data_IF_725817375588
#
_entry.id   IF_725817375588
#
_cell.length_a   1.000
_cell.length_b   1.000
_cell.length_c   1.000
_cell.angle_alpha   90.00
_cell.angle_beta   90.00
_cell.angle_gamma   90.00
#
_symmetry.space_group_name_H-M   'P 1'
#
loop_
_entity.id
_entity.type
_entity.pdbx_description
1 polymer ?
#
# COMPACT_ATOMS: atom_id res chain seq x y z
N UNK A 1 -6.17 6.59 -3.71
CA UNK A 1 -5.03 8.19 -3.35
C UNK A 1 -4.85 8.53 -4.88
N UNK A 2 -4.98 10.32 -4.68
CA UNK A 2 -4.81 11.06 -5.77
C UNK A 2 -3.48 11.80 -5.63
N UNK A 3 -3.05 12.33 -6.54
CA UNK A 3 -1.90 13.01 -6.44
C UNK A 3 -1.79 14.46 -7.90
N UNK A 4 -1.18 15.96 -7.01
CA UNK A 4 -1.75 16.83 -8.11
C UNK A 4 -0.04 17.69 -8.29
N UNK A 5 -0.30 17.85 -9.75
CA UNK A 5 1.53 18.09 -9.82
C UNK A 5 1.64 19.41 -10.64
N UNK A 6 2.17 20.29 -10.57
CA UNK A 6 2.25 21.31 -10.94
C UNK A 6 3.58 21.83 -11.53
N UNK A 7 3.88 22.50 -12.77
CA UNK A 7 4.84 22.59 -13.66
C UNK A 7 5.50 23.58 -13.07
N UNK A 8 7.18 23.40 -12.18
CA UNK A 8 7.92 24.34 -11.63
C UNK A 8 7.72 23.65 -9.91
N UNK A 9 6.99 23.01 -9.90
CA UNK A 9 6.68 22.25 -8.68
C UNK A 9 5.44 23.30 -7.59
N UNK A 10 5.52 23.09 -5.66
CA UNK A 10 4.67 23.88 -5.32
C UNK A 10 6.20 24.54 -4.18
N UNK A 11 6.06 25.67 -3.92
CA UNK A 11 6.79 26.43 -2.52
C UNK A 11 6.77 25.69 -1.75
N UNK A 12 7.57 25.09 -0.87
CA UNK A 12 7.60 24.33 0.34
C UNK A 12 9.02 24.69 1.08
N UNK A 13 8.70 24.83 2.72
CA UNK A 13 9.85 24.60 3.52
C UNK A 13 10.90 23.42 3.48
N UNK A 14 11.71 23.23 2.84
CA UNK A 14 12.46 21.99 3.06
C UNK A 14 13.12 22.22 3.85
N UNK A 15 12.95 20.65 4.50
CA UNK A 15 13.99 20.11 5.99
C UNK A 15 15.14 19.10 5.61
N UNK A 16 16.12 19.46 5.42
CA UNK A 16 17.36 18.28 5.26
C UNK A 16 17.20 18.32 3.99
N UNK A 17 16.93 19.17 3.03
CA UNK A 17 16.79 19.06 1.34
C UNK A 17 15.20 18.78 0.75
N UNK A 18 14.65 18.10 1.89
CA UNK A 18 13.35 17.35 1.31
C UNK A 18 11.81 18.14 1.62
N UNK A 19 11.01 17.94 0.71
CA UNK A 19 10.18 18.80 0.64
C UNK A 19 8.84 17.86 0.98
N UNK A 20 9.16 16.63 1.79
CA UNK A 20 8.11 15.41 1.91
C UNK A 20 7.56 15.99 3.55
N UNK A 21 6.66 15.37 3.48
CA UNK A 21 5.90 15.45 5.28
C UNK A 21 6.24 14.26 5.66
N UNK A 22 6.65 14.68 6.66
CA UNK A 22 6.38 13.08 8.23
C UNK A 22 5.59 13.20 9.30
N UNK A 23 4.38 12.65 9.01
CA UNK A 23 3.56 12.86 9.60
C UNK A 23 4.06 11.88 11.75
N UNK A 24 4.92 11.32 11.46
CA UNK A 24 5.49 10.08 12.39
C UNK A 24 6.92 11.16 13.12
N UNK A 25 7.32 11.58 12.38
CA UNK A 25 8.48 12.61 12.75
C UNK A 25 7.98 13.74 13.16
N UNK A 26 6.83 14.28 12.83
CA UNK A 26 6.90 15.13 13.23
C UNK A 26 6.79 16.83 12.08
N UNK A 27 7.41 16.06 11.16
CA UNK A 27 7.51 16.84 9.57
C UNK A 27 6.73 17.21 8.92
N UNK A 28 5.68 18.68 9.18
CA UNK A 28 4.93 19.33 7.98
C UNK A 28 3.55 19.16 8.91
N UNK A 29 2.39 19.23 8.22
CA UNK A 29 1.30 18.71 8.61
C UNK A 29 0.31 18.27 6.98
N UNK A 30 -0.92 17.75 7.43
CA UNK A 30 -1.61 17.81 6.05
C UNK A 30 -2.45 18.72 5.78
N UNK A 31 -2.34 18.92 4.61
CA UNK A 31 -3.28 20.33 3.74
C UNK A 31 -4.44 19.65 4.37
N UNK A 32 -5.22 21.52 4.60
CA UNK A 32 -6.36 21.52 5.00
C UNK A 32 -7.63 22.56 3.86
N UNK A 33 -8.90 22.68 4.20
CA UNK A 33 -9.76 22.86 3.18
C UNK A 33 -9.14 25.09 3.39
N UNK A 34 -9.00 25.51 2.64
CA UNK A 34 -8.17 27.18 2.59
C UNK A 34 -6.80 26.88 2.46
N UNK A 35 -6.37 26.08 2.46
CA UNK A 35 -5.12 26.19 2.45
C UNK A 35 -4.58 26.88 1.02
N UNK A 36 -3.64 27.94 1.15
CA UNK A 36 -2.80 28.28 0.04
C UNK A 36 -1.46 27.71 -0.01
N UNK A 37 -1.07 27.40 -1.26
CA UNK A 37 -0.19 26.94 -2.02
C UNK A 37 0.70 27.68 -3.09
N UNK A 38 1.85 28.59 -2.79
CA UNK A 38 2.64 29.00 -4.04
C UNK A 38 3.07 27.85 -4.99
N UNK A 39 2.94 28.61 -5.94
CA UNK A 39 4.10 27.62 -7.16
C UNK A 39 4.69 28.81 -7.70
N UNK A 40 6.18 28.24 -8.75
CA UNK A 40 6.78 28.66 -9.81
C UNK A 40 6.51 28.90 -10.98
N UNK A 41 5.39 29.20 -10.95
CA UNK A 41 4.98 28.96 -12.66
C UNK A 41 6.23 28.80 -13.91
N UNK A 42 6.89 28.03 -14.14
CA UNK A 42 7.11 27.90 -15.16
C UNK A 42 6.61 27.41 -16.58
N UNK A 43 7.21 28.25 -17.42
CA UNK A 43 6.39 27.35 -18.88
C UNK A 43 6.42 26.05 -19.45
N UNK A 44 5.45 25.43 -19.38
CA UNK A 44 5.48 23.85 -20.10
C UNK A 44 6.39 23.63 -21.18
N UNK A 45 7.55 22.80 -20.51
CA UNK A 45 8.68 22.40 -21.51
C UNK A 45 7.81 22.13 -22.68
N UNK A 46 8.39 22.16 -23.82
CA UNK A 46 6.97 21.75 -25.12
C UNK A 46 7.70 19.55 -25.60
N UNK A 47 7.59 19.27 -24.57
CA UNK A 47 8.03 18.37 -24.72
C UNK A 47 6.94 17.27 -24.17
N UNK A 48 5.99 17.55 -23.19
CA UNK A 48 4.64 17.31 -22.59
C UNK A 48 3.92 16.29 -24.01
N UNK A 49 4.20 14.85 -24.25
CA UNK A 49 3.00 14.58 -24.94
C UNK A 49 2.81 14.03 -23.58
N UNK A 50 1.46 14.76 -24.28
CA UNK A 50 -0.10 14.34 -23.54
C UNK A 50 -0.69 12.54 -23.26
N UNK A 51 0.73 11.70 -22.74
CA UNK A 51 0.32 10.77 -22.66
C UNK A 51 -0.53 10.24 -21.32
N UNK A 52 -1.76 10.40 -21.69
CA UNK A 52 -3.02 9.59 -20.79
C UNK A 52 -2.94 7.87 -21.15
N UNK A 53 -1.95 7.35 -20.26
CA UNK A 53 -2.07 6.33 -19.74
C UNK A 53 -3.43 5.91 -19.05
N UNK A 54 -4.44 4.94 -20.22
CA UNK A 54 -5.69 4.63 -19.57
C UNK A 54 -5.61 4.13 -18.17
N UNK A 55 -4.51 4.34 -17.31
CA UNK A 55 -5.43 3.65 -15.98
C UNK A 55 -6.39 3.56 -16.16
N UNK A 56 -7.08 2.01 -15.74
CA UNK A 56 -8.70 2.30 -15.44
C UNK A 56 -8.65 2.83 -13.84
N UNK A 57 -9.47 3.92 -14.05
CA UNK A 57 -10.04 5.06 -13.08
C UNK A 57 -10.89 3.98 -12.38
N UNK A 58 -9.81 3.36 -11.16
CA UNK A 58 -10.78 2.18 -10.60
C UNK A 58 -12.28 2.92 -9.76
N UNK A 59 -13.29 2.17 -10.50
CA UNK A 59 -14.24 2.11 -10.14
C UNK A 59 -14.62 1.98 -8.84
N UNK A 60 -15.09 2.93 -7.74
CA UNK A 60 -15.11 2.21 -6.54
C UNK A 60 -15.64 1.01 -6.75
N UNK A 61 -14.84 -0.58 -6.06
CA UNK A 61 -15.15 -1.56 -6.23
C UNK A 61 -15.71 -2.06 -4.93
N UNK A 62 -16.82 -2.20 -4.54
CA UNK A 62 -17.05 -3.31 -3.43
C UNK A 62 -16.03 -4.17 -3.01
N UNK A 63 -15.64 -4.85 -3.93
CA UNK A 63 -14.68 -6.14 -3.22
C UNK A 63 -13.76 -5.42 -4.33
N UNK A 64 -12.17 -5.43 -4.02
CA UNK A 64 -11.26 -5.35 -4.45
C UNK A 64 -10.58 -7.15 -4.65
N UNK A 65 -10.18 -7.64 -5.45
CA UNK A 65 -9.40 -9.05 -5.57
C UNK A 65 -8.10 -8.82 -5.67
N UNK A 66 -7.21 -9.20 -4.87
CA UNK A 66 -5.88 -9.61 -5.13
C UNK A 66 -5.44 -10.54 -5.03
N UNK A 67 -4.63 -11.17 -6.89
CA UNK A 67 -4.10 -12.08 -6.67
C UNK A 67 -2.41 -12.49 -5.44
N UNK A 68 -2.40 -12.75 -5.18
CA UNK A 68 -1.29 -14.21 -3.91
C UNK A 68 -0.41 -14.59 -5.05
N UNK A 69 0.67 -14.58 -4.64
CA UNK A 69 1.91 -15.27 -5.30
C UNK A 69 2.67 -15.67 -3.45
N UNK A 70 3.06 -17.28 -3.88
CA UNK A 70 3.43 -17.90 -2.79
C UNK A 70 4.67 -17.23 -2.81
N UNK A 71 5.29 -17.31 -1.15
CA UNK A 71 6.19 -16.62 -0.51
C UNK A 71 6.91 -18.17 -0.45
N UNK A 72 8.71 -17.94 -0.67
CA UNK A 72 9.44 -19.14 -0.50
C UNK A 72 10.13 -19.22 1.25
N UNK A 73 9.00 -19.15 1.85
CA UNK A 73 8.87 -19.03 3.70
C UNK A 73 8.55 -20.76 4.18
N UNK A 74 9.58 -21.74 3.80
CA UNK A 74 8.91 -22.77 3.83
C UNK A 74 9.13 -23.32 4.79
N UNK A 75 9.34 -23.05 5.97
CA UNK A 75 9.39 -23.44 7.18
C UNK A 75 8.00 -23.19 8.49
N UNK A 76 7.78 -21.67 8.00
CA UNK A 76 6.89 -21.44 9.15
C UNK A 76 5.69 -21.19 8.86
N UNK A 77 5.08 -21.45 7.69
CA UNK A 77 3.48 -21.69 7.84
C UNK A 77 2.29 -22.70 7.04
N UNK A 78 1.89 -22.96 7.73
CA UNK A 78 0.76 -24.26 7.12
C UNK A 78 0.91 -24.23 5.32
N UNK A 79 1.00 -25.69 4.98
CA UNK A 79 1.03 -25.84 3.56
C UNK A 79 -0.16 -25.81 2.89
N UNK A 80 -1.49 -25.31 3.71
CA UNK A 80 -2.94 -24.77 2.79
C UNK A 80 -3.53 -23.16 3.28
N UNK A 81 -1.75 -22.34 4.30
CA UNK A 81 -1.99 -21.35 4.19
C UNK A 81 -2.67 -20.42 3.05
N UNK A 82 -2.13 -20.70 2.13
CA UNK A 82 -2.33 -19.23 0.67
C UNK A 82 -3.77 -19.57 0.01
N UNK A 83 -4.35 -21.43 0.48
CA UNK A 83 -6.24 -21.74 0.49
C UNK A 83 -6.99 -20.92 0.85
N UNK A 84 -6.12 -20.91 2.48
CA UNK A 84 -6.95 -20.47 3.82
C UNK A 84 -7.13 -18.69 3.85
N UNK A 85 -5.82 -18.42 3.59
CA UNK A 85 -6.02 -16.19 3.20
C UNK A 85 -6.88 -16.76 1.95
N UNK A 86 -6.82 -17.34 0.77
CA UNK A 86 -8.11 -16.80 0.17
C UNK A 86 -9.79 -17.49 -0.09
N UNK A 87 -9.63 -18.06 1.26
CA UNK A 87 -10.86 -18.74 1.65
C UNK A 87 -11.16 -17.26 3.09
N UNK A 88 -10.75 -16.88 3.34
CA UNK A 88 -11.23 -15.98 4.49
C UNK A 88 -11.45 -14.58 3.80
N UNK A 89 -12.79 -14.04 4.50
CA UNK A 89 -13.46 -12.64 4.25
C UNK A 89 -12.37 -11.27 4.90
N UNK A 90 -11.89 -10.39 4.36
CA UNK A 90 -11.21 -9.81 4.80
C UNK A 90 -11.91 -8.13 4.22
N UNK A 91 -11.61 -6.97 5.51
CA UNK A 91 -12.02 -5.61 4.95
C UNK A 91 -10.83 -4.77 5.31
N UNK A 92 -10.61 -4.06 4.22
CA UNK A 92 -9.67 -2.46 3.98
C UNK A 92 -10.13 -2.02 5.41
N UNK A 93 -9.24 -2.27 6.73
CA UNK A 93 -9.59 -1.55 7.84
C UNK A 93 -8.97 -0.10 7.56
N UNK A 94 -7.71 0.47 7.59
CA UNK A 94 -7.05 1.49 7.30
C UNK A 94 -5.87 1.37 6.28
N UNK A 95 -5.30 2.73 5.22
CA UNK A 95 -4.58 2.40 4.59
C UNK A 95 -3.61 3.68 4.48
N UNK A 96 -2.32 3.32 4.66
CA UNK A 96 -1.27 4.40 4.55
C UNK A 96 -0.22 4.38 3.89
N UNK A 97 0.91 5.02 3.84
CA UNK A 97 2.04 5.00 2.73
C UNK A 97 2.92 3.53 3.21
N UNK A 98 2.71 3.12 4.60
CA UNK A 98 3.57 1.72 4.99
C UNK A 98 2.81 0.25 4.71
N UNK A 99 1.89 0.87 5.12
CA UNK A 99 0.88 -0.56 4.76
C UNK A 99 -0.49 -0.59 4.41
N UNK A 100 -1.50 -0.95 4.19
CA UNK A 100 -2.54 -1.66 4.09
C UNK A 100 -3.03 -2.70 5.71
N UNK A 101 -4.06 -2.23 6.35
CA UNK A 101 -3.88 -2.88 7.49
C UNK A 101 -5.59 -3.68 7.13
N UNK A 102 -5.49 -4.89 7.35
CA UNK A 102 -6.88 -5.74 6.86
C UNK A 102 -7.29 -6.51 8.79
N UNK A 103 -8.84 -6.29 8.35
CA UNK A 103 -10.02 -6.67 9.68
C UNK A 103 -10.84 -7.89 8.82
N UNK A 104 -10.82 -8.98 9.83
CA UNK A 104 -11.48 -10.46 9.47
C UNK A 104 -10.94 -11.10 10.14
N UNK A 105 -11.64 -12.62 10.08
CA UNK A 105 -11.15 -14.11 11.07
C UNK A 105 -9.63 -13.98 11.24
N UNK A 106 -9.53 -13.64 11.80
CA UNK A 106 -7.79 -14.24 12.44
C UNK A 106 -7.42 -15.25 11.69
N UNK A 107 -6.15 -14.93 11.51
CA UNK A 107 -5.35 -16.10 10.89
C UNK A 107 -4.13 -16.51 11.30
N UNK A 108 -3.84 -17.76 11.65
CA UNK A 108 -2.53 -17.99 12.11
C UNK A 108 -1.15 -17.03 12.12
N UNK A 109 -1.20 -15.97 12.87
CA UNK A 109 0.46 -15.04 12.81
C UNK A 109 1.51 -15.71 13.93
N UNK A 110 2.59 -14.52 14.11
CA UNK A 110 3.28 -15.35 14.77
C UNK A 110 4.59 -14.22 14.62
N UNK A 111 6.10 -14.27 15.45
CA UNK A 111 6.89 -13.85 15.18
C UNK A 111 8.01 -14.29 14.21
N UNK A 112 8.52 -14.64 13.99
CA UNK A 112 9.90 -14.93 12.71
C UNK A 112 11.29 -14.26 12.71
N UNK A 113 12.37 -14.96 12.52
CA UNK A 113 13.70 -13.84 12.37
C UNK A 113 13.55 -12.93 11.43
N UNK A 114 13.84 -11.54 11.76
CA UNK A 114 13.85 -10.65 10.99
C UNK A 114 13.98 -10.96 9.29
N UNK A 115 13.89 -10.69 8.51
CA UNK A 115 14.45 -10.62 7.06
C UNK A 115 13.62 -9.76 6.02
N UNK A 116 14.19 -9.40 4.90
CA UNK A 116 13.83 -8.54 4.25
C UNK A 116 12.13 -8.73 3.16
N UNK A 117 11.54 -7.75 3.65
CA UNK A 117 10.24 -7.64 2.85
C UNK A 117 9.90 -7.26 1.59
N UNK A 118 10.07 -7.73 0.68
CA UNK A 118 9.14 -6.83 -0.57
C UNK A 118 8.26 -6.11 -0.09
N UNK A 119 7.95 -4.58 -1.10
CA UNK A 119 6.27 -4.74 -1.25
C UNK A 119 5.02 -5.03 -1.51
N UNK A 120 4.31 -5.30 -1.23
CA UNK A 120 3.30 -6.28 -1.58
C UNK A 120 3.12 -7.42 -0.62
N UNK A 121 4.11 -7.57 0.04
CA UNK A 121 3.99 -8.91 1.63
C UNK A 121 2.86 -8.77 2.39
N UNK A 122 1.78 -9.53 2.59
CA UNK A 122 1.20 -10.05 3.64
C UNK A 122 2.06 -10.70 4.46
N UNK A 123 2.01 -9.75 5.47
CA UNK A 123 2.98 -9.76 7.67
C UNK A 123 1.10 -10.29 8.03
N UNK A 124 1.27 -11.33 8.83
CA UNK A 124 0.26 -11.27 10.20
C UNK A 124 1.34 -11.14 11.61
N UNK A 125 0.29 -10.44 11.63
CA UNK A 125 0.65 -9.93 13.40
C UNK A 125 0.56 -11.01 14.27
N UNK A 126 0.75 -10.95 15.27
CA UNK A 126 0.35 -11.68 16.57
C UNK A 126 -0.91 -10.91 16.87
N UNK A 127 -1.66 -11.86 17.04
CA UNK A 127 -3.40 -11.80 17.22
C UNK A 127 -4.40 -11.60 15.87
N UNK A 128 -3.15 -12.20 14.50
CA UNK A 128 -3.83 -13.10 13.63
C UNK A 128 -4.59 -11.84 12.19
N UNK A 129 -4.51 -10.26 12.71
CA UNK A 129 -4.77 -9.45 11.46
C UNK A 129 -3.46 -9.43 10.36
N UNK A 130 -4.03 -10.04 9.45
CA UNK A 130 -2.87 -9.45 8.19
C UNK A 130 -2.83 -7.78 7.47
N UNK A 131 -1.73 -7.68 7.41
CA UNK A 131 -1.17 -6.60 6.73
C UNK A 131 -0.42 -6.60 5.59
N UNK A 132 -1.32 -5.99 4.60
CA UNK A 132 -0.01 -5.89 2.90
C UNK A 132 1.12 -4.90 3.07
N UNK A 133 2.20 -4.84 2.82
CA UNK A 133 3.20 -3.66 2.87
C UNK A 133 3.27 -3.14 1.87
N UNK A 134 3.80 -1.86 2.00
CA UNK A 134 3.31 -0.87 0.94
C UNK A 134 5.08 -0.19 0.63
N UNK A 135 5.14 0.97 0.00
CA UNK A 135 6.30 1.71 -0.43
C UNK A 135 7.32 2.16 0.73
N UNK A 136 6.25 2.35 1.76
CA UNK A 136 7.21 3.61 3.25
C UNK A 136 7.69 2.30 4.34
N UNK A 137 7.63 0.90 4.04
CA UNK A 137 7.13 0.09 4.71
C UNK A 137 8.96 0.24 5.61
N UNK A 138 8.89 -0.84 6.66
CA UNK A 138 10.36 -0.66 6.60
C UNK A 138 11.32 -1.87 5.87
N UNK A 139 12.43 -2.20 5.56
CA UNK A 139 13.36 -3.23 4.74
C UNK A 139 13.08 -4.41 5.14
N UNK A 140 12.95 -4.49 6.36
CA UNK A 140 13.06 -6.10 7.16
C UNK A 140 11.73 -5.80 7.85
N UNK A 141 11.51 -6.96 8.53
CA UNK A 141 10.02 -7.60 8.81
C UNK A 141 10.74 -8.94 9.51
N UNK A 142 9.59 -9.21 10.68
CA UNK A 142 9.80 -10.26 11.47
C UNK A 142 8.42 -10.97 12.14
N UNK A 143 7.28 -10.68 10.88
CA UNK A 143 6.10 -11.71 11.27
C UNK A 143 6.23 -12.21 10.18
N UNK A 144 5.19 -13.41 10.38
CA UNK A 144 4.74 -14.88 9.01
C UNK A 144 4.54 -13.42 7.85
N UNK A 145 4.87 -14.51 7.09
CA UNK A 145 4.58 -13.79 5.29
C UNK A 145 4.10 -15.42 4.59
N UNK A 146 2.67 -15.29 4.85
CA UNK A 146 1.89 -16.42 3.68
C UNK A 146 2.45 -16.45 2.81
N UNK A 147 2.01 -14.93 1.78
CA UNK A 147 1.92 -14.54 0.40
C UNK A 147 2.32 -12.99 0.30
N UNK A 148 2.47 -13.04 -1.32
CA UNK A 148 2.73 -11.81 -1.63
C UNK A 148 1.92 -11.15 -2.58
N UNK A 149 0.63 -9.99 -2.26
CA UNK A 149 0.43 -8.94 -3.73
C UNK A 149 0.76 -8.90 -4.78
N UNK A 150 0.35 -9.82 -5.48
CA UNK A 150 0.85 -9.28 -7.53
C UNK A 150 1.19 -7.85 -7.31
N UNK A 151 2.02 -7.86 -7.90
CA UNK A 151 2.81 -6.48 -8.26
C UNK A 151 1.34 -5.36 -8.93
N UNK A 152 1.04 -6.02 -10.16
CA UNK A 152 0.16 -5.46 -10.87
C UNK A 152 -1.31 -4.95 -9.99
N UNK A 153 -1.43 -5.59 -8.87
CA UNK A 153 -2.52 -5.52 -7.95
C UNK A 153 -2.29 -4.49 -6.99
N UNK A 154 -1.71 -3.84 -6.75
CA UNK A 154 -1.31 -3.14 -5.53
C UNK A 154 -1.33 -1.81 -6.32
N UNK A 155 -2.18 -1.11 -7.54
CA UNK A 155 -2.83 -0.03 -8.00
C UNK A 155 -3.99 0.02 -6.99
N UNK A 156 -4.90 -1.38 -7.48
CA UNK A 156 -6.21 -1.72 -6.93
C UNK A 156 -6.43 -1.70 -5.36
N UNK A 157 -5.69 -1.55 -4.75
CA UNK A 157 -5.40 -2.21 -3.27
C UNK A 157 -5.47 -0.39 -2.74
N UNK A 158 -4.50 0.37 -2.68
CA UNK A 158 -4.11 1.87 -3.35
C UNK A 158 -5.36 3.03 -2.81
N UNK A 159 -5.76 2.40 -4.27
CA UNK A 159 -7.05 3.24 -4.46
C UNK A 159 -8.34 2.82 -3.63
N UNK A 160 -8.22 1.65 -2.81
CA UNK A 160 -9.47 1.24 -2.40
C UNK A 160 -9.81 1.75 -0.75
N UNK A 161 -11.23 1.99 -0.72
CA UNK A 161 -11.49 3.08 0.36
C UNK A 161 -11.38 2.31 1.82
N UNK A 162 -11.04 2.40 3.04
CA UNK A 162 -11.70 1.69 4.44
C UNK A 162 -13.39 1.18 3.96
N UNK A 163 -13.16 -0.02 4.34
CA UNK A 163 -14.36 -0.73 4.45
C UNK A 163 -14.18 -1.32 3.53
N UNK A 164 -14.01 -1.30 2.37
CA UNK A 164 -13.68 -2.06 1.13
C UNK A 164 -13.42 -3.34 1.45
N UNK A 165 -14.29 -4.89 0.82
CA UNK A 165 -13.98 -5.47 0.76
C UNK A 165 -12.66 -6.58 0.01
N UNK A 166 -11.89 -6.94 0.65
CA UNK A 166 -10.67 -7.75 0.07
C UNK A 166 -10.82 -8.74 -0.29
N UNK A 167 -10.63 -9.60 -1.59
CA UNK A 167 -10.54 -10.93 -2.03
C UNK A 167 -9.52 -12.04 -2.10
N UNK A 168 -8.80 -12.76 -1.54
CA UNK A 168 -7.01 -12.89 -2.28
C UNK A 168 -8.02 -14.33 -3.21
N UNK A 169 -7.53 -14.18 -4.45
CA UNK A 169 -7.13 -15.07 -5.36
C UNK A 169 -5.82 -15.79 -5.48
N UNK A 170 -5.66 -16.91 -5.97
CA UNK A 170 -4.45 -17.54 -6.32
C UNK A 170 -4.19 -16.80 -7.50
N UNK A 171 -2.37 -16.29 -7.52
CA UNK A 171 -2.15 -15.78 -9.04
C UNK A 171 -1.70 -17.19 -9.69
N UNK A 172 -2.25 -16.94 -11.12
CA UNK A 172 -1.30 -18.17 -11.75
C UNK A 172 -0.13 -17.79 -12.25
#
# INVERSE_FOLDING_TARGET
MSYLAVSGGFETLPFLGSASTDLKAGLGRPLRAGDVLGYAARPPETHFARQFLPYPVTQHREVVQLRLLPVADGETMPADALAALCAAPFRLQDLDRMAARLSGSPFPGGEISSEACPVGTVQVLPGGRPLILLNDKGTLGGYRRPARVHPDDLPLLVQAMPGSAIAFVTGG
#
